data_IF_812389904920
#
_entry.id   IF_812389904920
#
_cell.length_a   1.000
_cell.length_b   1.000
_cell.length_c   1.000
_cell.angle_alpha   90.00
_cell.angle_beta   90.00
_cell.angle_gamma   90.00
#
_symmetry.space_group_name_H-M   'P 1'
#
loop_
_entity.id
_entity.type
_entity.pdbx_description
1 polymer ?
#
# COMPACT_ATOMS: atom_id res chain seq x y z
N UNK A 1 2.14 -17.22 -11.62
CA UNK A 1 1.14 -16.42 -11.17
C UNK A 1 0.47 -16.80 -9.95
N UNK A 2 -0.19 -18.09 -9.21
CA UNK A 2 -0.46 -18.51 -8.32
C UNK A 2 0.68 -17.88 -6.85
N UNK A 3 1.94 -18.21 -7.11
CA UNK A 3 2.71 -17.89 -5.67
C UNK A 3 2.65 -16.51 -5.18
N UNK A 4 2.83 -15.61 -5.98
CA UNK A 4 1.96 -14.08 -5.59
C UNK A 4 0.58 -13.93 -4.94
N UNK A 5 -0.31 -14.68 -5.47
CA UNK A 5 -1.39 -14.80 -5.12
C UNK A 5 -1.66 -15.35 -3.88
N UNK A 6 -1.37 -16.52 -3.15
CA UNK A 6 -1.20 -17.37 -2.15
C UNK A 6 -0.28 -16.36 -1.16
N UNK A 7 0.62 -16.10 -1.36
CA UNK A 7 1.76 -14.58 -0.56
C UNK A 7 0.25 -13.97 -0.17
N UNK A 8 0.16 -13.07 -1.27
CA UNK A 8 -0.95 -12.05 -0.80
C UNK A 8 -2.00 -12.65 0.20
N UNK A 9 -2.89 -13.61 -0.09
CA UNK A 9 -3.85 -14.23 0.55
C UNK A 9 -3.71 -14.68 1.85
N UNK A 10 -2.77 -15.32 2.23
CA UNK A 10 -2.24 -15.90 3.37
C UNK A 10 -1.66 -15.14 4.61
N UNK A 11 -0.44 -13.81 4.07
CA UNK A 11 -0.22 -12.88 4.73
C UNK A 11 -1.84 -11.87 4.94
N UNK A 12 -2.34 -11.75 3.97
CA UNK A 12 -3.69 -10.68 4.38
C UNK A 12 -4.29 -11.61 5.29
N UNK A 13 -4.18 -12.50 5.53
CA UNK A 13 -5.05 -13.37 6.53
C UNK A 13 -4.22 -13.36 7.95
N UNK A 14 -3.27 -13.21 8.08
CA UNK A 14 -2.83 -12.63 9.77
C UNK A 14 -1.25 -13.65 9.69
N UNK A 15 -0.84 -14.72 8.38
CA UNK A 15 0.14 -15.43 8.80
C UNK A 15 1.64 -14.84 9.34
N UNK A 16 2.25 -14.98 10.55
CA UNK A 16 2.73 -14.02 11.35
C UNK A 16 4.64 -14.76 10.62
N UNK A 17 4.46 -15.86 10.26
CA UNK A 17 5.94 -16.73 9.28
C UNK A 17 5.70 -15.69 7.94
N UNK A 18 5.11 -15.27 7.29
CA UNK A 18 4.56 -14.48 6.03
C UNK A 18 4.95 -13.03 6.04
N UNK A 19 4.10 -12.27 7.04
CA UNK A 19 4.01 -11.23 7.72
C UNK A 19 6.10 -10.91 8.14
N UNK A 20 6.03 -11.78 8.38
CA UNK A 20 8.28 -11.47 9.26
C UNK A 20 8.69 -11.11 8.26
N UNK A 21 8.90 -12.28 6.86
CA UNK A 21 9.06 -12.52 5.95
C UNK A 21 8.90 -10.78 5.03
N UNK A 22 7.60 -10.47 4.74
CA UNK A 22 7.50 -9.30 3.94
C UNK A 22 8.02 -8.17 4.64
N UNK A 23 7.87 -8.03 6.14
CA UNK A 23 9.01 -6.82 6.85
C UNK A 23 10.49 -6.69 6.17
N UNK A 24 10.59 -7.93 6.75
CA UNK A 24 12.30 -8.09 6.16
C UNK A 24 12.74 -7.97 4.90
N UNK A 25 11.52 -8.42 3.72
CA UNK A 25 12.08 -7.97 2.66
C UNK A 25 12.34 -7.30 2.24
N UNK A 26 11.14 -5.97 3.05
CA UNK A 26 11.10 -4.51 2.81
C UNK A 26 12.12 -3.54 3.35
N UNK A 27 12.62 -4.25 4.25
CA UNK A 27 13.51 -3.86 5.42
C UNK A 27 14.93 -3.44 4.13
N UNK A 28 15.49 -4.29 3.56
CA UNK A 28 16.53 -4.94 2.27
C UNK A 28 15.97 -4.47 1.55
N UNK A 29 14.57 -3.97 0.99
CA UNK A 29 14.25 -3.44 0.24
C UNK A 29 14.66 -1.61 -0.20
N UNK A 30 14.52 -0.95 1.43
CA UNK A 30 14.48 -0.03 1.33
C UNK A 30 16.11 0.31 1.74
N UNK A 31 16.90 -0.99 1.84
CA UNK A 31 18.49 -0.27 2.01
C UNK A 31 19.26 -0.74 0.80
N UNK A 32 18.21 -0.90 -0.60
CA UNK A 32 18.52 -1.13 -2.01
C UNK A 32 18.80 -2.51 -2.63
N UNK A 33 18.07 -3.63 -1.64
CA UNK A 33 18.06 -4.78 -2.47
C UNK A 33 16.77 -4.68 -3.22
N UNK A 34 16.90 -5.89 -4.47
CA UNK A 34 15.20 -5.97 -5.06
C UNK A 34 14.87 -6.81 -4.64
N UNK A 35 13.38 -6.50 -4.56
CA UNK A 35 12.01 -7.54 -4.33
C UNK A 35 11.69 -8.11 -5.71
N UNK A 36 11.64 -9.44 -5.82
CA UNK A 36 11.09 -9.70 -7.38
C UNK A 36 9.93 -9.51 -7.58
N UNK A 37 10.25 -8.79 -9.30
CA UNK A 37 8.49 -7.99 -9.64
C UNK A 37 7.59 -8.67 -8.95
N UNK A 38 7.21 -10.38 -8.90
CA UNK A 38 5.97 -10.72 -8.85
C UNK A 38 5.55 -11.11 -7.67
N UNK A 39 6.71 -10.93 -6.26
CA UNK A 39 6.09 -10.85 -5.27
C UNK A 39 5.98 -8.85 -4.38
N UNK A 40 6.44 -8.33 -5.30
CA UNK A 40 6.63 -6.81 -4.83
C UNK A 40 5.40 -6.11 -4.21
N UNK A 41 4.02 -6.03 -4.90
CA UNK A 41 2.88 -5.90 -4.47
C UNK A 41 2.58 -6.21 -3.31
N UNK A 42 2.54 -8.08 -3.31
CA UNK A 42 2.46 -8.76 -2.43
C UNK A 42 2.86 -8.06 -1.44
N UNK A 43 4.03 -7.71 -0.99
CA UNK A 43 5.50 -7.39 -0.03
C UNK A 43 5.07 -5.89 0.77
N UNK A 44 4.50 -5.21 -0.55
CA UNK A 44 3.72 -4.32 -0.42
C UNK A 44 2.62 -4.06 0.76
N UNK A 45 1.86 -4.62 0.18
CA UNK A 45 -0.01 -4.92 0.51
C UNK A 45 0.36 -5.30 2.26
N UNK A 46 1.16 -6.43 2.28
CA UNK A 46 1.57 -6.83 3.76
C UNK A 46 2.00 -5.69 4.44
N UNK A 47 3.41 -5.19 4.45
CA UNK A 47 3.87 -4.16 5.09
C UNK A 47 3.23 -2.99 5.13
N UNK A 48 2.35 -2.50 4.40
CA UNK A 48 1.39 -1.34 4.83
C UNK A 48 0.44 -2.05 5.72
N UNK A 49 -0.40 -3.07 5.76
CA UNK A 49 -1.42 -3.84 5.86
C UNK A 49 -0.84 -3.80 7.90
N UNK A 50 0.11 -4.32 8.07
CA UNK A 50 0.16 -4.45 9.53
C UNK A 50 1.35 -3.58 10.24
N UNK A 51 2.17 -2.32 9.64
CA UNK A 51 2.67 -1.44 9.33
C UNK A 51 2.44 -0.09 10.07
N UNK A 52 2.78 0.81 10.51
CA UNK A 52 2.91 1.88 11.42
C UNK A 52 2.71 2.96 10.32
N UNK A 53 3.23 3.96 10.73
CA UNK A 53 3.33 5.26 10.23
C UNK A 53 4.76 5.81 9.32
N UNK A 54 5.65 4.92 10.05
CA UNK A 54 7.09 4.86 9.78
C UNK A 54 7.03 3.99 8.52
N UNK A 55 6.52 3.11 8.52
CA UNK A 55 6.22 2.09 7.30
C UNK A 55 5.30 2.66 5.57
N UNK A 56 4.24 3.45 6.72
CA UNK A 56 3.65 4.51 5.43
C UNK A 56 4.94 5.47 4.93
N UNK A 57 5.37 6.15 5.30
CA UNK A 57 6.39 7.22 5.35
C UNK A 57 7.11 5.94 3.92
N UNK A 58 8.19 5.33 4.66
CA UNK A 58 8.94 4.56 3.38
C UNK A 58 8.24 3.94 2.45
N UNK A 59 6.80 4.07 2.55
CA UNK A 59 6.03 3.73 1.12
C UNK A 59 5.69 5.11 0.38
N UNK A 60 5.66 5.94 0.94
CA UNK A 60 5.27 7.73 0.13
C UNK A 60 6.45 7.66 -0.38
N UNK A 61 8.18 7.40 0.28
CA UNK A 61 9.28 7.89 0.26
C UNK A 61 9.49 7.05 -1.43
N UNK A 62 9.28 6.01 -1.84
CA UNK A 62 9.31 4.89 -2.58
C UNK A 62 8.33 5.47 -3.77
N UNK A 63 7.23 6.13 -3.64
CA UNK A 63 6.35 6.65 -4.34
C UNK A 63 7.01 7.66 -4.93
N UNK A 64 7.21 8.62 -4.69
CA UNK A 64 8.18 9.83 -4.94
C UNK A 64 9.18 9.60 -5.93
N UNK A 65 10.03 8.88 -5.23
CA UNK A 65 11.15 8.55 -6.09
C UNK A 65 10.95 7.22 -7.59
N UNK A 66 10.05 6.57 -8.04
CA UNK A 66 9.77 5.41 -8.61
C UNK A 66 9.54 6.30 -9.72
N UNK A 67 10.28 6.09 -10.69
CA UNK A 67 10.12 7.22 -12.39
C UNK A 67 9.04 6.13 -12.82
N UNK A 68 8.95 4.96 -12.64
CA UNK A 68 7.87 3.87 -13.46
C UNK A 68 6.44 3.95 -12.77
N UNK A 69 5.63 4.33 -13.89
CA UNK A 69 4.31 4.48 -13.52
C UNK A 69 3.62 3.42 -13.21
N UNK A 70 3.78 1.90 -13.10
CA UNK A 70 3.14 0.99 -13.03
C UNK A 70 3.61 0.77 -11.76
N UNK A 71 4.97 0.95 -11.07
CA UNK A 71 5.81 0.95 -9.51
C UNK A 71 5.00 2.12 -8.87
N UNK A 72 4.72 3.30 -9.01
CA UNK A 72 3.80 4.41 -8.41
C UNK A 72 2.15 3.69 -8.24
N UNK A 73 1.59 3.21 -9.27
CA UNK A 73 0.30 2.26 -9.27
C UNK A 73 0.61 1.32 -7.90
N UNK A 74 1.28 0.56 -7.91
CA UNK A 74 1.77 -0.27 -6.68
C UNK A 74 1.28 -0.07 -5.71
N UNK A 75 2.43 1.28 -5.64
CA UNK A 75 3.41 1.74 -4.12
C UNK A 75 1.18 2.57 -3.67
N UNK A 76 0.96 3.14 -3.98
CA UNK A 76 -0.49 4.17 -3.97
C UNK A 76 -1.41 2.78 -3.87
N UNK A 77 -1.78 1.97 -4.46
CA UNK A 77 -2.22 0.78 -3.62
C UNK A 77 -2.37 -0.06 -2.55
N UNK A 78 -0.67 -0.21 -2.51
CA UNK A 78 -0.43 -0.64 -1.64
C UNK A 78 -0.87 0.21 0.27
N UNK A 79 -0.27 1.19 -0.06
CA UNK A 79 -0.89 2.80 0.99
C UNK A 79 -2.08 2.19 1.54
N UNK A 80 -3.20 2.30 0.74
CA UNK A 80 -4.43 2.00 0.86
C UNK A 80 -5.17 1.02 1.79
N UNK A 81 -4.03 -0.05 2.01
CA UNK A 81 -3.76 -1.61 3.06
C UNK A 81 -4.02 -1.16 4.33
N UNK A 82 -3.87 -0.62 4.95
CA UNK A 82 -3.35 -0.25 6.29
C UNK A 82 -5.00 -0.69 7.33
N UNK A 83 -4.57 -1.27 8.34
CA UNK A 83 -5.96 -1.32 9.17
C UNK A 83 -5.80 -0.22 10.10
N UNK A 84 -4.59 0.98 10.01
CA UNK A 84 -5.10 2.25 10.85
C UNK A 84 -6.11 3.33 10.43
N UNK A 85 -7.28 3.51 11.40
CA UNK A 85 -7.88 4.52 10.52
C UNK A 85 -7.35 6.09 10.20
N UNK A 86 -6.15 6.23 10.92
CA UNK A 86 -5.69 7.52 10.62
C UNK A 86 -4.86 7.35 10.10
N UNK A 87 -3.82 6.23 9.51
CA UNK A 87 -3.14 6.17 8.43
C UNK A 87 -4.24 5.65 6.90
N UNK A 88 -5.17 5.75 7.06
CA UNK A 88 -5.92 5.41 5.96
C UNK A 88 -6.25 7.00 5.67
N UNK A 89 -6.64 8.04 6.42
CA UNK A 89 -6.89 8.87 6.33
C UNK A 89 -5.91 9.85 6.12
N UNK A 90 -4.86 9.75 6.64
CA UNK A 90 -3.75 10.89 5.82
C UNK A 90 -3.02 10.18 4.45
N UNK A 91 -3.24 9.07 4.40
CA UNK A 91 -3.08 8.41 3.24
C UNK A 91 -4.22 9.07 2.04
N UNK A 92 -5.41 9.47 1.87
CA UNK A 92 -6.34 9.64 1.39
C UNK A 92 -6.15 11.21 1.56
N UNK A 93 -5.61 11.65 2.66
CA UNK A 93 -5.56 13.00 2.08
C UNK A 93 -4.26 12.94 1.07
N UNK A 94 -2.98 12.49 1.03
CA UNK A 94 -1.95 12.94 0.54
C UNK A 94 -2.40 12.04 -1.37
N UNK A 95 -3.36 11.39 -1.27
CA UNK A 95 -4.16 11.00 -2.69
C UNK A 95 -4.63 12.09 -3.37
N UNK A 96 -5.47 12.68 -2.61
CA UNK A 96 -6.71 13.71 -3.15
C UNK A 96 -6.19 15.13 -2.69
N UNK A 97 -5.78 15.44 -2.05
CA UNK A 97 -5.26 16.75 -1.37
C UNK A 97 -3.87 17.45 -1.87
N UNK A 98 -3.88 18.50 -2.59
CA UNK A 98 -2.74 18.31 -3.68
C UNK A 98 -2.44 18.00 -4.42
N UNK A 99 -0.54 18.36 -5.22
CA UNK A 99 -0.29 17.68 -6.20
C UNK A 99 0.40 16.70 -6.22
N UNK A 100 0.75 15.71 -4.92
CA UNK A 100 1.57 14.53 -4.64
C UNK A 100 1.15 13.07 -6.41
N UNK A 101 -0.02 13.16 -5.92
CA UNK A 101 -0.81 12.42 -6.80
C UNK A 101 -1.55 12.55 -7.98
N UNK A 102 -1.26 12.36 -9.17
CA UNK A 102 -2.13 12.44 -10.60
C UNK A 102 -3.40 12.60 -10.40
N UNK A 103 -4.43 13.30 -10.52
CA UNK A 103 -5.50 12.69 -10.64
C UNK A 103 -5.80 11.61 -11.52
N UNK A 104 -5.40 11.34 -12.93
CA UNK A 104 -5.61 10.18 -13.49
C UNK A 104 -5.22 8.53 -12.58
N UNK A 105 -4.44 8.69 -11.67
CA UNK A 105 -3.45 7.91 -10.56
C UNK A 105 -4.61 7.82 -9.74
N UNK A 106 -5.28 8.56 -8.93
CA UNK A 106 -6.05 8.95 -7.82
C UNK A 106 -6.67 7.82 -7.08
N UNK A 107 -7.46 6.93 -8.39
CA UNK A 107 -8.10 5.78 -8.53
C UNK A 107 -7.46 4.71 -8.19
N UNK A 108 -6.50 4.76 -8.35
CA UNK A 108 -5.01 3.24 -7.89
C UNK A 108 -5.23 3.06 -6.52
N UNK A 109 -5.20 4.20 -5.41
CA UNK A 109 -5.60 4.98 -4.01
C UNK A 109 -6.53 4.36 -3.59
N UNK A 110 -8.05 4.73 -4.32
CA UNK A 110 -9.25 4.18 -4.24
C UNK A 110 -9.27 2.90 -3.92
N UNK A 111 -8.83 2.22 -4.96
CA UNK A 111 -8.91 0.31 -5.32
C UNK A 111 -8.37 -0.28 -3.67
N UNK A 112 -6.84 0.34 -3.46
CA UNK A 112 -6.40 0.01 -1.86
C UNK A 112 -6.93 0.03 -0.82
N UNK A 113 -7.92 1.20 -0.84
CA UNK A 113 -8.98 1.62 0.32
C UNK A 113 -9.94 0.75 0.52
N UNK A 114 -10.98 0.21 -0.79
CA UNK A 114 -12.22 -0.21 -1.04
C UNK A 114 -11.76 -1.92 -0.98
N UNK A 115 -10.69 -2.31 -0.96
CA UNK A 115 -9.95 -3.76 -0.77
C UNK A 115 -10.11 -3.74 1.17
N UNK A 116 -9.81 -2.92 1.77
CA UNK A 116 -10.09 -3.19 3.65
C UNK A 116 -11.23 -2.93 3.62
N UNK A 117 -11.99 -3.21 5.12
CA UNK A 117 -13.40 -3.29 5.78
C UNK A 117 -13.79 -1.62 5.99
N UNK A 118 -12.74 -1.40 6.56
CA UNK A 118 -12.49 -0.04 7.04
C UNK A 118 -12.54 1.12 6.26
N UNK A 119 -11.21 0.79 5.65
CA UNK A 119 -11.09 1.74 4.30
C UNK A 119 -12.31 2.23 2.98
N UNK A 120 -13.48 1.08 3.13
CA UNK A 120 -14.55 1.19 2.26
C UNK A 120 -15.26 1.98 2.92
N UNK A 121 -16.03 2.32 4.25
CA UNK A 121 -16.18 3.44 4.74
C UNK A 121 -16.21 4.64 4.95
N UNK A 122 -14.36 4.64 4.73
CA UNK A 122 -14.16 5.88 4.77
C UNK A 122 -14.00 6.36 3.39
N UNK A 123 -13.50 5.77 2.65
CA UNK A 123 -13.80 6.50 1.08
C UNK A 123 -15.56 6.50 0.85
N UNK A 124 -16.13 6.09 1.36
CA UNK A 124 -18.07 6.48 0.88
C UNK A 124 -18.11 7.25 1.79
N UNK A 125 -16.93 8.00 2.97
CA UNK A 125 -17.74 8.79 3.67
C UNK A 125 -16.71 9.79 2.90
N UNK A 126 -15.85 10.07 2.30
CA UNK A 126 -15.15 10.93 1.29
C UNK A 126 -15.61 11.39 0.40
N UNK A 127 -16.19 10.69 -0.81
CA UNK A 127 -17.10 10.62 -1.96
C UNK A 127 -18.23 11.32 -1.68
N UNK A 128 -18.51 10.98 -0.35
CA UNK A 128 -20.24 12.05 0.11
C UNK A 128 -19.81 13.44 0.45
N UNK A 129 -18.73 13.55 0.88
CA UNK A 129 -18.27 15.12 1.03
C UNK A 129 -17.74 15.95 0.19
N UNK A 130 -17.25 15.37 -0.94
CA UNK A 130 -16.33 16.15 -2.23
C UNK A 130 -18.06 15.86 -3.11
#
# INVERSE_FOLDING_TARGET
>A
MLRPMILSIVGKSGDQDVINEAKKRFERHIAGDLIDPNIREAVYAIVSRYGDEKTQEELRKLYSAADMTEEKVRLLSAMGQSLKPEVIENTLKFTFEGDNVRMQDSFYGLIGYALSRDGRNLVWKLLQKN
#
